data_IF_464469629148
#
_entry.id   IF_464469629148
#
_cell.length_a   1.000
_cell.length_b   1.000
_cell.length_c   1.000
_cell.angle_alpha   90.00
_cell.angle_beta   90.00
_cell.angle_gamma   90.00
#
_symmetry.space_group_name_H-M   'P 1'
#
loop_
_entity.id
_entity.type
_entity.pdbx_description
1 polymer ?
#
# COMPACT_ATOMS: atom_id res chain seq x y z
N UNK A 1 17.59 -24.63 8.79
CA UNK A 1 16.62 -25.67 9.78
C UNK A 1 15.45 -25.45 9.34
N UNK A 2 14.23 -26.18 8.57
CA UNK A 2 13.17 -26.43 8.45
C UNK A 2 12.28 -25.95 9.58
N UNK A 3 11.78 -24.51 9.77
CA UNK A 3 11.07 -24.23 11.24
C UNK A 3 10.27 -25.06 11.52
N UNK A 4 9.99 -25.09 12.99
CA UNK A 4 9.13 -25.79 13.34
C UNK A 4 7.68 -25.57 13.08
N UNK A 5 7.65 -24.07 13.48
CA UNK A 5 6.44 -23.49 13.33
C UNK A 5 5.45 -24.14 12.11
N UNK A 6 4.14 -24.15 12.73
CA UNK A 6 2.85 -24.79 11.52
C UNK A 6 3.55 -26.11 11.30
N UNK A 7 3.99 -26.82 12.04
CA UNK A 7 3.91 -28.26 11.56
C UNK A 7 2.93 -29.14 12.23
N UNK A 8 2.15 -28.74 12.84
CA UNK A 8 0.72 -29.18 13.09
C UNK A 8 -0.29 -28.82 12.05
N UNK A 9 -0.30 -28.07 11.13
CA UNK A 9 -0.97 -28.14 10.05
C UNK A 9 -1.19 -29.29 8.88
N UNK A 10 -2.16 -29.55 8.13
CA UNK A 10 -2.11 -30.61 7.42
C UNK A 10 -1.21 -30.40 6.35
N UNK A 11 -1.65 -29.18 5.75
CA UNK A 11 -0.84 -28.97 4.71
C UNK A 11 0.19 -27.44 4.32
N UNK A 12 1.39 -28.12 3.80
CA UNK A 12 2.83 -26.91 4.05
C UNK A 12 2.78 -26.56 2.69
N UNK A 13 1.67 -25.53 2.72
CA UNK A 13 1.40 -24.59 1.43
C UNK A 13 1.75 -23.14 2.52
N UNK A 14 1.84 -21.96 1.87
CA UNK A 14 1.54 -20.52 2.45
C UNK A 14 0.65 -20.00 1.14
N UNK A 15 -0.50 -19.29 1.35
CA UNK A 15 -1.01 -18.42 0.86
C UNK A 15 -1.08 -17.49 1.20
N UNK A 16 -0.60 -16.26 0.25
CA UNK A 16 -0.63 -15.22 0.28
C UNK A 16 -1.81 -14.10 -0.58
N UNK A 17 -2.18 -13.16 0.32
CA UNK A 17 -3.33 -12.36 0.18
C UNK A 17 -3.08 -10.87 -0.74
N UNK A 18 -3.73 -10.32 -1.52
CA UNK A 18 -3.66 -8.91 -1.56
C UNK A 18 -4.46 -8.84 -0.68
N UNK A 19 -4.65 -7.63 -0.42
CA UNK A 19 -5.42 -6.41 0.67
C UNK A 19 -6.93 -6.06 -0.04
N UNK A 20 -6.57 -4.68 -0.51
CA UNK A 20 -7.72 -4.33 -1.47
C UNK A 20 -8.60 -5.28 -2.76
N UNK A 21 -9.86 -5.17 -2.63
CA UNK A 21 -10.61 -5.82 -3.88
C UNK A 21 -10.27 -7.29 -3.71
N UNK A 22 -9.43 -8.18 -2.90
CA UNK A 22 -9.04 -9.01 -2.46
C UNK A 22 -9.79 -9.89 -1.27
N UNK A 23 -9.37 -9.07 0.16
CA UNK A 23 -9.99 -9.42 1.09
C UNK A 23 -10.93 -8.05 1.82
N UNK A 24 -11.32 -7.28 1.06
CA UNK A 24 -11.84 -5.98 1.74
C UNK A 24 -11.95 -5.48 0.34
N UNK A 25 -13.38 -4.71 0.19
CA UNK A 25 -13.60 -3.67 -1.14
C UNK A 25 -12.38 -2.54 -0.38
N UNK A 26 -12.38 -1.37 -1.39
CA UNK A 26 -11.46 -0.88 -1.32
C UNK A 26 -11.27 0.30 -0.25
N UNK A 27 -10.28 0.39 1.03
CA UNK A 27 -10.55 1.37 1.91
C UNK A 27 -12.12 1.16 3.36
N UNK A 28 -12.28 -0.31 2.91
CA UNK A 28 -13.83 -0.86 3.63
C UNK A 28 -13.19 -1.96 5.11
N UNK A 29 -13.68 -2.20 5.85
CA UNK A 29 -13.55 -3.79 6.59
C UNK A 29 -14.24 -5.19 5.85
N UNK A 30 -12.76 -5.48 5.62
CA UNK A 30 -13.28 -6.92 5.43
C UNK A 30 -14.82 -7.52 6.57
N UNK A 31 -15.65 -8.70 5.18
CA UNK A 31 -17.00 -8.96 5.81
C UNK A 31 -16.90 -9.73 6.64
N UNK A 32 -17.31 -9.84 7.77
CA UNK A 32 -17.61 -11.37 8.73
C UNK A 32 -17.52 -12.64 7.76
N UNK A 33 -17.50 -12.96 7.08
CA UNK A 33 -17.75 -14.04 6.30
C UNK A 33 -16.24 -14.62 5.35
N UNK A 34 -15.75 -14.01 5.43
CA UNK A 34 -14.44 -13.55 4.81
C UNK A 34 -13.42 -13.64 6.16
N UNK A 35 -13.77 -13.26 7.17
CA UNK A 35 -12.98 -13.48 8.70
C UNK A 35 -13.01 -14.96 8.91
N UNK A 36 -14.07 -15.39 8.59
CA UNK A 36 -14.55 -16.61 9.14
C UNK A 36 -13.76 -17.85 8.26
N UNK A 37 -14.10 -17.44 6.40
CA UNK A 37 -13.01 -18.12 5.93
C UNK A 37 -11.91 -17.94 6.33
N UNK A 38 -10.72 -16.93 6.70
CA UNK A 38 -9.77 -17.02 6.79
C UNK A 38 -9.61 -17.80 8.17
N UNK A 39 -9.80 -17.76 9.45
CA UNK A 39 -10.02 -18.42 10.57
C UNK A 39 -9.75 -20.40 9.71
N UNK A 40 -10.40 -20.20 9.50
CA UNK A 40 -11.07 -21.95 9.30
C UNK A 40 -9.76 -22.46 8.03
N UNK A 41 -9.46 -21.70 7.44
CA UNK A 41 -8.27 -21.64 6.15
C UNK A 41 -6.64 -21.31 6.62
N UNK A 42 -6.51 -20.92 8.22
CA UNK A 42 -5.54 -20.76 8.74
C UNK A 42 -5.43 -22.23 9.62
N UNK A 43 -6.39 -22.89 9.89
CA UNK A 43 -6.05 -24.09 10.27
C UNK A 43 -5.47 -25.49 9.89
N UNK A 44 -6.17 -24.96 8.35
CA UNK A 44 -5.51 -26.26 7.19
C UNK A 44 -3.48 -25.92 6.73
N UNK A 45 -3.24 -24.18 6.42
CA UNK A 45 -2.04 -24.26 6.15
C UNK A 45 -1.66 -22.49 6.75
N UNK A 46 -0.73 -22.17 6.42
CA UNK A 46 0.16 -20.56 6.51
C UNK A 46 -1.14 -19.94 5.79
N UNK A 47 -1.43 -18.84 6.33
CA UNK A 47 -2.13 -17.63 5.31
C UNK A 47 -0.90 -16.08 5.75
N UNK A 48 -1.23 -15.33 4.99
CA UNK A 48 -0.57 -14.03 4.85
C UNK A 48 -1.30 -12.97 4.14
N UNK A 49 -1.01 -11.37 4.75
CA UNK A 49 -1.21 -10.67 3.64
C UNK A 49 -0.17 -10.02 2.76
N UNK A 50 -0.50 -9.58 1.77
CA UNK A 50 0.39 -8.71 1.20
C UNK A 50 -0.16 -7.22 0.65
N UNK A 51 0.51 -6.33 1.29
CA UNK A 51 -0.62 -4.73 0.20
C UNK A 51 0.80 -3.69 0.69
N UNK A 52 0.18 -2.57 -0.64
CA UNK A 52 1.55 -1.43 -0.90
C UNK A 52 1.29 -0.66 0.09
N UNK A 53 -0.01 -0.53 0.92
CA UNK A 53 -0.41 0.50 2.28
C UNK A 53 0.67 -0.02 3.69
N UNK A 54 0.50 0.76 4.22
CA UNK A 54 1.28 1.02 5.39
C UNK A 54 0.17 -0.11 6.47
N UNK A 55 0.80 -0.57 7.56
CA UNK A 55 0.16 -1.64 8.50
C UNK A 55 -1.26 -0.73 8.75
N UNK A 56 -0.82 0.12 9.17
CA UNK A 56 -1.95 1.24 9.83
C UNK A 56 -3.32 0.75 8.90
N UNK A 57 -3.02 1.51 7.67
CA UNK A 57 -4.52 1.17 6.81
C UNK A 57 -4.79 -0.29 6.53
N UNK A 58 -3.89 -1.17 6.07
CA UNK A 58 -3.94 -2.42 6.11
C UNK A 58 -4.81 -3.00 7.54
N UNK A 59 -4.95 -2.85 8.52
CA UNK A 59 -5.37 -2.93 10.09
C UNK A 59 -6.47 -2.39 10.25
N UNK A 60 -7.05 -1.09 9.67
CA UNK A 60 -8.27 -0.42 9.88
C UNK A 60 -8.73 -1.32 8.95
N UNK A 61 -8.53 -2.14 7.54
CA UNK A 61 -9.68 -2.42 6.92
C UNK A 61 -9.48 -4.22 7.13
N UNK A 62 -8.55 -4.91 7.38
CA UNK A 62 -8.73 -6.31 8.26
C UNK A 62 -9.20 -6.32 9.58
N UNK A 63 -8.52 -5.53 10.66
CA UNK A 63 -9.07 -5.31 12.11
C UNK A 63 -10.74 -5.73 12.52
N UNK A 64 -11.63 -6.29 11.75
CA UNK A 64 -12.95 -5.75 12.01
C UNK A 64 -13.34 -7.13 13.35
N UNK A 65 -13.83 -6.13 14.44
CA UNK A 65 -14.43 -7.08 15.74
C UNK A 65 -13.52 -7.50 16.25
N UNK A 66 -13.29 -8.64 16.73
CA UNK A 66 -12.11 -9.32 17.34
C UNK A 66 -11.33 -10.05 16.62
N UNK A 67 -10.79 -9.35 15.54
CA UNK A 67 -10.09 -10.41 14.38
C UNK A 67 -8.90 -9.19 14.48
N UNK A 68 -7.68 -9.76 15.04
CA UNK A 68 -6.43 -8.97 14.88
C UNK A 68 -5.44 -8.99 13.83
N UNK A 69 -5.30 -8.73 12.91
CA UNK A 69 -4.56 -8.72 11.37
C UNK A 69 -3.44 -9.52 12.15
N UNK A 70 -2.30 -9.37 12.99
CA UNK A 70 -1.11 -9.29 13.71
C UNK A 70 -0.78 -11.26 14.13
N UNK A 71 -2.09 -10.93 14.69
CA UNK A 71 -2.46 -12.21 15.22
C UNK A 71 -2.55 -13.88 14.69
N UNK A 72 -4.03 -13.19 13.72
CA UNK A 72 -4.53 -13.95 13.16
C UNK A 72 -4.15 -14.52 11.54
N UNK A 73 -2.92 -13.18 11.23
CA UNK A 73 -2.51 -13.90 9.84
C UNK A 73 -0.89 -14.61 10.25
N UNK A 74 -0.76 -15.27 9.61
CA UNK A 74 0.70 -15.86 10.04
C UNK A 74 2.11 -15.23 9.71
N UNK A 75 1.91 -14.69 8.25
CA UNK A 75 3.15 -13.70 7.81
C UNK A 75 1.97 -11.98 7.37
N UNK A 76 2.57 -11.38 7.82
CA UNK A 76 2.05 -9.82 7.72
C UNK A 76 3.18 -9.03 6.34
N UNK A 77 2.65 -8.40 5.39
CA UNK A 77 3.41 -7.84 4.53
C UNK A 77 3.14 -6.66 4.12
N UNK A 78 3.35 -5.07 5.07
CA UNK A 78 2.83 -4.00 4.51
C UNK A 78 4.22 -3.64 3.84
N UNK A 79 3.69 -2.11 2.69
CA UNK A 79 4.50 -1.65 1.65
C UNK A 79 5.21 -2.71 1.08
N UNK A 80 4.78 -3.38 0.64
CA UNK A 80 4.81 -4.77 -0.43
C UNK A 80 5.66 -5.62 0.13
N UNK A 81 5.78 -5.61 1.53
CA UNK A 81 7.18 -6.74 2.10
C UNK A 81 8.14 -5.79 3.47
N UNK A 82 8.47 -4.52 2.74
CA UNK A 82 9.24 -3.67 3.79
C UNK A 82 9.07 -3.80 4.86
N UNK A 83 8.04 -3.46 5.25
CA UNK A 83 7.34 -4.11 7.00
C UNK A 83 6.75 -5.28 6.88
N UNK A 84 7.53 -6.61 7.35
CA UNK A 84 6.99 -7.52 7.71
C UNK A 84 6.73 -8.30 8.93
N UNK A 85 6.00 -8.91 8.97
CA UNK A 85 5.55 -9.77 10.71
C UNK A 85 5.62 -10.87 10.42
N UNK A 86 5.89 -11.74 11.19
CA UNK A 86 5.64 -13.41 11.38
C UNK A 86 4.90 -13.42 12.59
N UNK A 87 4.32 -14.20 12.72
CA UNK A 87 3.59 -14.75 14.02
C UNK A 87 3.30 -13.85 14.96
N UNK A 88 2.71 -12.53 14.60
CA UNK A 88 2.69 -11.07 14.98
C UNK A 88 4.33 -10.73 15.61
N UNK A 89 4.99 -11.34 15.41
CA UNK A 89 6.38 -10.39 15.98
C UNK A 89 7.11 -9.96 14.11
N UNK A 90 8.12 -8.77 14.41
CA UNK A 90 8.57 -7.92 13.30
C UNK A 90 9.71 -8.78 12.64
N UNK A 91 9.89 -8.97 12.07
CA UNK A 91 11.30 -9.56 10.73
C UNK A 91 11.98 -8.13 10.70
N UNK A 92 12.89 -8.33 10.44
CA UNK A 92 14.08 -7.02 10.26
C UNK A 92 13.71 -6.63 9.04
N UNK A 93 13.29 -5.50 8.96
CA UNK A 93 12.73 -4.32 7.75
C UNK A 93 13.79 -3.69 7.46
N UNK A 94 14.12 -3.28 5.58
CA UNK A 94 14.64 -3.32 5.03
C UNK A 94 14.27 -1.85 4.39
N UNK A 95 15.01 -0.42 4.08
CA UNK A 95 14.53 0.62 3.79
C UNK A 95 15.39 1.18 2.13
N UNK A 96 14.80 1.55 1.72
CA UNK A 96 15.16 2.12 0.39
C UNK A 96 16.46 2.78 0.57
N UNK A 97 16.90 4.01 1.71
CA UNK A 97 18.17 4.33 1.69
C UNK A 97 19.06 3.32 2.18
N UNK A 98 18.83 2.38 3.25
CA UNK A 98 19.65 1.71 3.32
C UNK A 98 20.16 0.40 2.46
N UNK A 99 19.73 0.21 1.27
CA UNK A 99 19.75 -0.08 0.60
C UNK A 99 20.81 0.65 -0.75
N UNK A 100 20.16 1.74 -0.87
CA UNK A 100 21.15 2.78 -1.77
C UNK A 100 22.20 3.45 -1.29
N UNK A 101 22.14 3.95 -0.01
CA UNK A 101 22.79 4.88 0.64
C UNK A 101 22.82 6.17 0.47
N UNK A 102 23.22 6.95 1.28
CA UNK A 102 23.29 8.49 1.18
C UNK A 102 23.72 9.45 0.18
N UNK A 103 25.22 8.58 -0.12
CA UNK A 103 25.81 9.33 -1.63
C UNK A 103 25.05 9.39 -2.63
N UNK A 104 24.70 7.88 -2.86
CA UNK A 104 23.72 7.87 -4.50
C UNK A 104 22.55 8.29 -3.92
N UNK A 105 21.99 8.36 -3.25
CA UNK A 105 20.74 9.05 -3.23
C UNK A 105 20.28 10.82 -3.29
N UNK A 106 21.51 11.25 -2.93
CA UNK A 106 21.72 12.67 -3.11
C UNK A 106 22.11 12.90 -4.32
N UNK A 107 22.96 12.51 -5.29
CA UNK A 107 23.70 12.05 -6.64
C UNK A 107 22.23 12.23 -7.23
N UNK A 108 21.38 11.20 -6.80
CA UNK A 108 19.81 10.92 -7.43
C UNK A 108 18.70 12.27 -7.73
N UNK A 109 18.67 12.49 -6.28
CA UNK A 109 17.92 14.22 -5.77
C UNK A 109 18.14 15.17 -6.48
N UNK A 110 19.96 15.63 -6.34
CA UNK A 110 19.88 16.90 -7.23
C UNK A 110 19.92 16.61 -8.58
N UNK A 111 20.27 15.38 -9.47
CA UNK A 111 19.75 15.01 -10.68
C UNK A 111 18.24 15.28 -10.74
N UNK A 112 17.46 14.57 -10.09
CA UNK A 112 15.66 15.25 -10.42
C UNK A 112 15.49 16.66 -10.07
N UNK A 113 15.98 17.32 -9.36
CA UNK A 113 15.77 18.81 -8.82
C UNK A 113 16.00 19.72 -9.84
N UNK A 114 17.41 19.23 -10.39
CA UNK A 114 18.40 19.99 -11.49
C UNK A 114 16.92 20.50 -12.69
N UNK A 115 16.47 18.48 -13.24
CA UNK A 115 15.74 19.03 -14.10
C UNK A 115 14.76 18.89 -14.00
N UNK A 116 13.32 19.16 -12.55
CA UNK A 116 12.85 20.19 -12.52
C UNK A 116 13.01 20.87 -12.70
N UNK A 117 13.68 21.82 -12.64
CA UNK A 117 14.08 22.99 -12.58
C UNK A 117 13.78 23.86 -13.72
N UNK A 118 14.20 23.11 -14.79
CA UNK A 118 14.43 23.48 -16.06
C UNK A 118 13.29 23.41 -16.74
N UNK A 119 12.44 22.37 -16.68
CA UNK A 119 11.39 21.95 -17.09
C UNK A 119 10.21 22.90 -17.57
N UNK A 120 9.80 22.87 -18.90
CA UNK A 120 8.53 24.17 -18.85
C UNK A 120 7.23 23.38 -18.76
N UNK A 121 6.66 23.83 -17.93
CA UNK A 121 5.06 23.19 -17.33
C UNK A 121 4.56 24.39 -17.00
N UNK A 122 3.14 24.62 -17.15
CA UNK A 122 2.28 25.45 -16.98
C UNK A 122 2.08 25.77 -15.57
N UNK A 123 2.77 25.07 -14.14
CA UNK A 123 2.64 25.39 -12.78
C UNK A 123 3.50 24.06 -12.38
N UNK A 124 4.28 24.84 -11.22
CA UNK A 124 5.14 24.35 -10.13
C UNK A 124 4.73 24.28 -8.99
N UNK A 125 4.59 23.67 -8.06
CA UNK A 125 4.12 23.51 -6.65
C UNK A 125 4.94 23.08 -5.80
N UNK A 126 5.27 22.36 -4.58
CA UNK A 126 6.10 21.83 -3.87
C UNK A 126 6.17 20.22 -3.68
N UNK A 127 6.89 19.72 -3.20
CA UNK A 127 7.12 18.11 -2.40
C UNK A 127 7.13 17.57 -4.28
N UNK A 128 8.23 17.79 -4.92
CA UNK A 128 8.72 17.29 -5.93
C UNK A 128 9.13 16.34 -5.93
N UNK A 129 10.17 15.87 -4.80
CA UNK A 129 10.69 14.50 -4.70
C UNK A 129 10.26 14.40 -2.88
N UNK A 130 9.70 13.26 -2.49
CA UNK A 130 9.25 12.67 -1.71
C UNK A 130 9.64 11.76 -1.19
N UNK A 131 10.05 11.53 -0.17
CA UNK A 131 11.03 9.60 0.33
C UNK A 131 10.04 9.03 1.22
N UNK A 132 9.71 8.09 0.60
CA UNK A 132 9.50 6.82 1.42
C UNK A 132 10.45 5.85 1.48
N UNK A 133 9.72 5.21 2.93
CA UNK A 133 10.60 3.81 3.39
C UNK A 133 11.04 2.82 2.43
N UNK A 134 10.27 2.86 1.25
CA UNK A 134 10.69 1.60 0.04
C UNK A 134 11.10 2.44 -1.27
N UNK A 135 11.04 3.73 -1.26
CA UNK A 135 10.88 4.31 -2.59
C UNK A 135 10.98 6.05 -2.85
N UNK A 136 11.17 6.51 -3.68
CA UNK A 136 10.91 8.25 -3.73
C UNK A 136 10.25 8.09 -4.90
N UNK A 137 9.11 9.30 -4.33
CA UNK A 137 8.12 9.90 -5.56
C UNK A 137 8.21 10.67 -6.04
N UNK A 138 8.38 11.07 -7.34
CA UNK A 138 8.98 12.14 -8.04
C UNK A 138 7.90 12.90 -8.61
N UNK A 139 7.29 14.34 -8.18
CA UNK A 139 6.41 14.49 -9.16
C UNK A 139 6.79 16.11 -9.99
N UNK A 140 7.03 16.61 -11.09
CA UNK A 140 7.20 17.31 -11.49
C UNK A 140 6.79 18.68 -11.27
N UNK A 141 5.00 18.29 -11.39
CA UNK A 141 3.90 19.66 -11.16
C UNK A 141 4.01 20.14 -9.07
N UNK A 142 4.47 18.93 -8.45
CA UNK A 142 4.69 19.13 -7.28
C UNK A 142 3.42 18.25 -6.31
N UNK A 143 3.42 17.17 -5.18
CA UNK A 143 2.26 16.52 -4.73
C UNK A 143 1.36 17.38 -4.55
N UNK A 144 1.45 18.59 -3.69
CA UNK A 144 0.89 19.11 -3.32
C UNK A 144 -0.07 20.06 -4.45
N UNK A 145 -0.19 20.03 -5.66
CA UNK A 145 -0.76 20.06 -6.33
C UNK A 145 -2.42 19.87 -6.07
N UNK A 146 -3.55 20.80 -6.17
CA UNK A 146 -4.97 20.74 -6.25
C UNK A 146 -5.23 19.73 -7.67
N UNK A 147 -6.34 18.74 -7.33
CA UNK A 147 -7.82 18.23 -8.29
C UNK A 147 -7.01 19.00 -9.69
N UNK A 148 -7.98 19.80 -9.10
CA UNK A 148 -8.40 21.03 -10.52
C UNK A 148 -6.80 21.35 -11.35
N UNK A 149 -5.65 21.28 -10.82
CA UNK A 149 -4.48 22.33 -11.26
C UNK A 149 -3.98 20.30 -11.84
N UNK A 150 -3.98 19.29 -11.71
CA UNK A 150 -3.89 17.91 -12.41
C UNK A 150 -4.44 17.42 -13.24
N UNK A 151 -5.59 17.95 -13.45
CA UNK A 151 -6.27 17.98 -14.98
C UNK A 151 -6.31 19.04 -15.80
N UNK A 152 -5.46 19.58 -15.85
CA UNK A 152 -5.01 20.65 -16.38
C UNK A 152 -3.91 20.85 -17.06
N UNK A 153 -2.86 19.57 -17.21
CA UNK A 153 -1.52 18.92 -16.90
C UNK A 153 -1.70 17.80 -18.05
N UNK A 154 -2.57 17.15 -17.90
CA UNK A 154 -3.04 15.63 -18.43
C UNK A 154 -4.09 15.78 -19.37
N UNK A 155 -3.55 15.66 -20.52
CA UNK A 155 -4.07 15.56 -21.92
C UNK A 155 -5.83 14.59 -21.76
N UNK A 156 -6.96 15.09 -21.92
CA UNK A 156 -7.79 13.95 -21.63
C UNK A 156 -8.31 12.83 -22.38
N UNK A 157 -7.21 12.69 -23.49
CA UNK A 157 -6.46 11.45 -24.29
C UNK A 157 -6.20 10.30 -23.21
N UNK A 158 -5.66 10.65 -22.14
CA UNK A 158 -5.32 9.42 -21.40
C UNK A 158 -6.09 8.78 -20.29
N UNK A 159 -6.99 9.84 -19.74
CA UNK A 159 -7.70 9.32 -18.64
C UNK A 159 -8.90 8.35 -19.81
N UNK A 160 -9.08 7.10 -19.52
CA UNK A 160 -10.40 5.88 -19.81
C UNK A 160 -11.06 6.80 -18.98
N UNK A 161 -12.20 6.65 -20.11
CA UNK A 161 -13.38 7.26 -19.84
C UNK A 161 -14.28 6.98 -18.16
N UNK A 162 -14.29 7.69 -17.61
CA UNK A 162 -15.06 7.95 -16.22
C UNK A 162 -16.20 7.50 -16.12
N UNK A 163 -16.51 6.35 -15.87
CA UNK A 163 -17.77 5.68 -15.74
C UNK A 163 -18.58 7.37 -14.71
N UNK A 164 -20.00 8.03 -15.27
CA UNK A 164 -20.79 8.68 -14.45
C UNK A 164 -21.52 8.13 -13.77
N UNK A 165 -20.93 8.26 -12.52
CA UNK A 165 -21.71 7.47 -10.76
C UNK A 165 -22.68 9.45 -10.80
N UNK A 166 -23.80 9.35 -10.35
CA UNK A 166 -24.73 10.31 -10.03
C UNK A 166 -24.03 10.64 -8.87
N UNK A 167 -23.63 11.98 -9.03
CA UNK A 167 -24.04 12.84 -7.88
C UNK A 167 -25.50 13.74 -7.92
N UNK A 168 -26.43 12.76 -7.38
CA UNK A 168 -27.90 13.65 -6.94
C UNK A 168 -27.59 14.41 -5.80
N UNK A 169 -27.79 15.93 -6.11
CA UNK A 169 -28.30 16.66 -5.34
C UNK A 169 -29.36 16.67 -4.66
N UNK A 170 -29.32 16.89 -3.34
CA UNK A 170 -30.47 17.07 -2.59
C UNK A 170 -30.72 17.95 -1.62
N UNK A 171 -31.00 19.18 -2.02
CA UNK A 171 -30.71 20.10 -0.65
C UNK A 171 -32.20 20.07 -0.48
N UNK A 172 -33.25 20.20 0.63
CA UNK A 172 -34.71 20.49 0.93
C UNK A 172 -35.28 19.75 2.25
N UNK A 173 -34.69 19.95 2.94
CA UNK A 173 -35.16 19.69 4.66
C UNK A 173 -34.83 18.62 5.57
#
# INVERSE_FOLDING_TARGET
MVSADFAERPVKKLVLFDVDDTLSPPRKGASPEIIKLLRELRKQLAIGFVGGSDLVKISEQLSVGDFNVLEEFDFGFAENGLTAYRLGKPLESQSFIKMVGEKDHQELVNFILHYIADMNIPIKRGTFVEFRNGMINVSPIGRNATLVRLRATIPSTAIGTPQKSALSQNSYF
#
